data_IF_786348828589
#
_entry.id   IF_786348828589
#
_cell.length_a   1.000
_cell.length_b   1.000
_cell.length_c   1.000
_cell.angle_alpha   90.00
_cell.angle_beta   90.00
_cell.angle_gamma   90.00
#
_symmetry.space_group_name_H-M   'P 1'
#
loop_
_entity.id
_entity.type
_entity.pdbx_description
1 polymer ?
#
# COMPACT_ATOMS: atom_id res chain seq x y z
N UNK A 1 18.19 8.77 -5.31
CA UNK A 1 17.92 7.11 -4.57
C UNK A 1 17.96 5.97 -5.67
N UNK A 2 17.77 5.60 -6.72
CA UNK A 2 18.06 5.30 -8.16
C UNK A 2 19.82 5.92 -8.24
N UNK A 3 20.50 4.91 -8.52
CA UNK A 3 21.98 5.44 -8.80
C UNK A 3 22.41 5.03 -10.29
N UNK A 4 21.68 4.21 -10.85
CA UNK A 4 21.79 3.50 -11.98
C UNK A 4 20.70 2.33 -12.01
N UNK A 5 20.82 2.24 -13.57
CA UNK A 5 20.06 0.60 -14.26
C UNK A 5 20.75 0.11 -14.92
N UNK A 6 20.40 -1.01 -15.35
CA UNK A 6 21.24 -1.89 -16.41
C UNK A 6 19.97 -3.59 -17.00
N UNK A 7 19.68 -3.31 -17.57
CA UNK A 7 19.57 -4.56 -18.71
C UNK A 7 20.35 -5.34 -18.98
N UNK A 8 20.14 -6.68 -18.21
CA UNK A 8 21.24 -7.64 -17.89
C UNK A 8 20.76 -9.26 -18.68
N UNK A 9 21.21 -9.42 -19.25
CA UNK A 9 20.54 -11.23 -19.56
C UNK A 9 20.50 -12.20 -18.70
N UNK A 10 19.29 -12.78 -18.73
CA UNK A 10 19.02 -13.89 -17.90
C UNK A 10 17.84 -13.33 -16.71
N UNK A 11 17.04 -13.88 -16.30
CA UNK A 11 15.82 -13.58 -15.69
C UNK A 11 16.12 -14.34 -13.72
N UNK A 12 15.81 -13.81 -12.80
CA UNK A 12 15.56 -14.52 -11.56
C UNK A 12 14.30 -15.45 -11.72
N UNK A 13 14.91 -16.26 -11.08
CA UNK A 13 13.65 -17.58 -10.64
C UNK A 13 12.27 -16.77 -10.76
N UNK A 14 10.98 -17.60 -11.21
CA UNK A 14 9.77 -17.14 -11.23
C UNK A 14 9.77 -17.54 -9.66
N UNK A 15 8.51 -16.58 -9.35
CA UNK A 15 8.41 -16.77 -7.83
C UNK A 15 7.59 -17.82 -7.35
N UNK A 16 7.04 -18.71 -6.29
CA UNK A 16 6.88 -20.32 -6.03
C UNK A 16 5.53 -19.65 -6.21
N UNK A 17 4.70 -18.70 -5.90
CA UNK A 17 3.45 -18.21 -6.03
C UNK A 17 3.06 -18.12 -7.72
N UNK A 18 3.99 -17.73 -8.31
CA UNK A 18 3.72 -17.51 -9.83
C UNK A 18 3.79 -19.09 -10.79
N UNK A 19 4.60 -19.85 -10.34
CA UNK A 19 4.86 -21.14 -10.88
C UNK A 19 3.88 -22.19 -12.07
N UNK A 20 2.33 -22.02 -10.95
CA UNK A 20 1.09 -22.27 -11.51
C UNK A 20 0.22 -20.90 -12.25
N UNK A 21 0.91 -20.80 -13.21
CA UNK A 21 -0.34 -19.88 -14.28
C UNK A 21 -1.57 -19.80 -14.51
N UNK A 22 -1.76 -21.58 -14.33
CA UNK A 22 -2.91 -21.33 -14.79
C UNK A 22 -4.20 -21.11 -13.44
N UNK A 23 -3.42 -21.74 -12.22
CA UNK A 23 -4.10 -21.46 -10.83
C UNK A 23 -3.97 -19.66 -10.69
N UNK A 24 -3.46 -19.15 -10.81
CA UNK A 24 -3.29 -17.01 -11.15
C UNK A 24 -4.11 -16.52 -11.59
N UNK A 25 -3.98 -17.30 -13.23
CA UNK A 25 -5.17 -16.69 -13.89
C UNK A 25 -6.97 -17.23 -13.74
N UNK A 26 -7.32 -18.36 -13.01
CA UNK A 26 -8.22 -18.72 -12.71
C UNK A 26 -8.34 -17.55 -11.37
N UNK A 27 -7.85 -17.30 -10.25
CA UNK A 27 -8.05 -16.22 -9.34
C UNK A 27 -8.31 -14.90 -9.52
N UNK A 28 -7.83 -14.58 -10.86
CA UNK A 28 -7.98 -13.41 -11.65
C UNK A 28 -9.14 -13.44 -12.85
N UNK A 29 -9.91 -14.43 -12.39
CA UNK A 29 -11.34 -14.46 -13.42
C UNK A 29 -11.11 -14.29 -14.57
N UNK A 30 -10.29 -15.65 -14.95
CA UNK A 30 -9.38 -16.21 -16.43
C UNK A 30 -9.38 -14.69 -17.23
N UNK A 31 -8.70 -13.87 -16.99
CA UNK A 31 -8.55 -13.01 -17.69
C UNK A 31 -6.81 -13.14 -18.71
N UNK A 32 -6.87 -13.00 -19.30
CA UNK A 32 -6.30 -13.09 -20.83
C UNK A 32 -4.89 -12.11 -20.50
N UNK A 33 -5.09 -10.62 -20.01
CA UNK A 33 -3.70 -9.87 -20.14
C UNK A 33 -3.29 -10.39 -18.66
N UNK A 34 -3.63 -10.91 -17.50
CA UNK A 34 -3.24 -11.49 -16.65
C UNK A 34 -2.39 -12.69 -17.09
N UNK A 35 -3.00 -13.44 -18.22
CA UNK A 35 -1.62 -14.67 -18.81
C UNK A 35 -0.51 -14.12 -19.50
N UNK A 36 -1.32 -12.82 -20.36
CA UNK A 36 -0.10 -12.59 -21.12
C UNK A 36 0.77 -12.15 -20.44
N UNK A 37 0.55 -11.33 -18.89
CA UNK A 37 1.49 -11.10 -18.64
C UNK A 37 2.66 -12.09 -17.88
N UNK A 38 1.51 -12.98 -17.00
CA UNK A 38 2.83 -14.08 -16.39
C UNK A 38 3.67 -14.94 -17.50
N UNK A 39 2.72 -15.05 -18.87
CA UNK A 39 4.00 -15.94 -19.58
C UNK A 39 4.78 -15.33 -19.99
N UNK A 40 5.12 -13.61 -20.18
CA UNK A 40 5.77 -12.93 -20.31
C UNK A 40 7.16 -12.48 -19.61
N UNK A 41 6.51 -13.21 -18.27
CA UNK A 41 7.67 -13.24 -17.13
C UNK A 41 8.37 -14.26 -17.15
N UNK A 42 7.48 -15.45 -17.64
CA UNK A 42 8.10 -16.95 -17.35
C UNK A 42 8.97 -16.61 -18.40
N UNK A 43 8.96 -16.46 -19.64
CA UNK A 43 9.35 -16.18 -21.21
C UNK A 43 10.29 -15.31 -21.01
N UNK A 44 10.61 -14.12 -20.35
CA UNK A 44 11.81 -13.16 -20.26
C UNK A 44 13.19 -13.53 -20.47
N UNK A 45 13.81 -13.19 -21.24
CA UNK A 45 15.06 -13.21 -21.51
C UNK A 45 16.16 -12.61 -20.73
N UNK A 46 15.70 -11.23 -19.81
CA UNK A 46 16.49 -10.34 -19.59
C UNK A 46 16.05 -9.95 -18.33
N UNK A 47 16.53 -8.98 -17.46
CA UNK A 47 16.25 -8.39 -16.42
C UNK A 47 16.71 -6.99 -16.20
N UNK A 48 15.73 -6.07 -15.85
CA UNK A 48 16.11 -5.01 -15.28
C UNK A 48 16.91 -5.01 -13.78
N UNK A 49 17.71 -4.50 -13.54
CA UNK A 49 18.39 -4.43 -12.45
C UNK A 49 18.54 -2.93 -12.13
N UNK A 50 18.56 -2.59 -10.84
CA UNK A 50 18.02 -1.33 -10.38
C UNK A 50 19.14 -1.25 -9.27
N UNK A 51 19.80 -0.18 -9.47
CA UNK A 51 20.86 0.46 -8.12
C UNK A 51 20.40 1.08 -7.58
N UNK A 52 19.76 0.92 -6.25
CA UNK A 52 19.77 1.69 -5.66
C UNK A 52 20.44 1.99 -4.32
N UNK A 53 20.32 3.61 -3.85
CA UNK A 53 20.45 3.80 -2.46
C UNK A 53 20.14 2.60 -1.56
N UNK A 54 21.14 2.00 -0.51
CA UNK A 54 20.95 1.30 0.91
C UNK A 54 20.22 2.06 1.95
N UNK A 55 18.93 2.15 2.10
CA UNK A 55 18.58 2.25 3.80
C UNK A 55 18.28 1.49 4.80
N UNK A 56 18.95 1.53 5.58
CA UNK A 56 18.67 0.41 7.14
C UNK A 56 17.57 0.86 7.03
N UNK A 57 16.35 -0.48 7.48
CA UNK A 57 15.46 -0.58 8.07
C UNK A 57 15.03 -0.12 9.46
N UNK A 58 15.16 1.22 9.70
CA UNK A 58 14.53 2.38 10.87
C UNK A 58 12.92 2.06 10.95
N UNK A 59 12.43 1.65 10.43
CA UNK A 59 10.76 1.81 10.77
C UNK A 59 10.38 1.03 11.44
N UNK A 60 10.16 -0.73 12.03
CA UNK A 60 10.10 -0.77 13.23
C UNK A 60 10.66 0.19 14.11
N UNK A 61 11.68 0.25 14.61
CA UNK A 61 11.55 1.90 15.48
C UNK A 61 10.91 2.90 15.93
N UNK A 62 10.64 3.42 14.46
CA UNK A 62 9.56 4.45 14.07
C UNK A 62 8.08 3.85 15.26
N UNK A 63 7.54 2.81 14.64
CA UNK A 63 6.42 2.41 14.51
C UNK A 63 6.24 1.92 15.61
N UNK A 64 7.27 1.51 16.58
CA UNK A 64 7.33 0.96 18.27
C UNK A 64 6.61 2.52 19.62
N UNK A 65 6.54 3.15 18.91
CA UNK A 65 6.59 4.66 19.68
C UNK A 65 5.11 5.21 18.73
N UNK A 66 4.06 4.50 18.93
CA UNK A 66 2.91 4.76 18.04
C UNK A 66 2.41 6.38 18.50
N UNK A 67 2.40 6.51 20.23
CA UNK A 67 1.92 7.83 20.49
C UNK A 67 3.12 8.82 20.05
N UNK A 68 4.44 9.01 20.16
CA UNK A 68 4.86 9.92 20.76
C UNK A 68 5.54 10.21 18.63
N UNK A 69 5.55 9.36 17.79
CA UNK A 69 5.41 9.39 16.52
C UNK A 69 3.95 9.67 15.74
N UNK A 70 3.33 9.78 15.92
CA UNK A 70 1.38 9.66 14.99
C UNK A 70 1.70 10.84 14.22
N UNK A 71 2.03 11.97 15.07
CA UNK A 71 2.01 13.39 14.38
C UNK A 71 2.94 13.14 13.49
N UNK A 72 4.37 12.72 13.66
CA UNK A 72 5.28 12.92 12.52
C UNK A 72 5.16 11.74 11.67
N UNK A 73 4.48 10.45 11.55
CA UNK A 73 4.37 9.65 10.62
C UNK A 73 3.09 9.91 9.88
N UNK A 74 1.89 10.31 10.23
CA UNK A 74 0.97 11.28 9.32
C UNK A 74 1.61 12.17 8.82
N UNK A 75 2.25 13.11 9.31
CA UNK A 75 2.54 14.39 8.56
C UNK A 75 3.18 13.65 7.50
N UNK A 76 4.61 13.11 7.21
CA UNK A 76 5.58 12.36 6.28
C UNK A 76 4.43 11.55 5.65
N UNK A 77 3.87 10.81 6.00
CA UNK A 77 2.74 9.68 5.02
C UNK A 77 2.31 10.67 4.03
N UNK A 78 1.14 11.72 4.47
CA UNK A 78 0.53 12.69 3.43
C UNK A 78 1.54 13.22 2.96
N UNK A 79 2.66 14.15 3.04
CA UNK A 79 3.66 14.49 2.57
C UNK A 79 4.08 13.95 1.18
N UNK A 80 4.46 12.30 1.37
CA UNK A 80 4.93 11.63 0.51
C UNK A 80 3.52 11.22 -0.74
N UNK A 81 2.26 11.30 -0.16
CA UNK A 81 1.40 10.98 -0.78
C UNK A 81 1.22 12.52 -1.78
N UNK A 82 0.86 14.21 -1.09
CA UNK A 82 0.82 14.88 -1.83
C UNK A 82 2.11 15.17 -2.69
N UNK A 83 3.44 14.82 -2.52
CA UNK A 83 4.36 14.68 -3.71
C UNK A 83 4.14 13.94 -4.66
N UNK A 84 3.97 12.89 -4.62
CA UNK A 84 3.35 11.67 -5.55
C UNK A 84 2.42 12.70 -6.42
N UNK A 85 0.81 12.73 -5.75
CA UNK A 85 -0.27 13.71 -6.64
C UNK A 85 -0.32 14.50 -7.13
N UNK A 86 1.17 15.73 -6.69
CA UNK A 86 1.86 16.81 -7.19
C UNK A 86 2.52 16.26 -8.97
N UNK A 87 2.97 15.22 -8.66
CA UNK A 87 3.45 14.83 -10.18
C UNK A 87 2.99 13.44 -10.44
N UNK A 88 1.26 13.54 -10.33
CA UNK A 88 0.90 12.95 -11.27
C UNK A 88 1.03 11.09 -10.98
N UNK A 89 1.79 11.04 -10.61
CA UNK A 89 2.56 9.61 -10.05
C UNK A 89 1.08 8.73 -9.26
N UNK A 90 0.97 7.71 -9.38
CA UNK A 90 -0.27 6.79 -8.23
C UNK A 90 0.25 6.02 -8.19
N UNK A 91 0.72 5.14 -6.78
CA UNK A 91 1.38 3.88 -6.36
C UNK A 91 1.04 2.76 -6.42
N UNK A 92 -0.32 3.07 -5.89
CA UNK A 92 -1.07 1.81 -5.60
C UNK A 92 -0.38 0.75 -4.35
N UNK A 93 0.04 0.78 -4.19
CA UNK A 93 0.93 -0.04 -2.66
C UNK A 93 1.77 0.46 -1.88
N UNK A 94 1.66 2.05 -1.47
CA UNK A 94 1.86 2.36 -0.25
C UNK A 94 2.21 2.19 0.93
N UNK A 95 2.57 0.59 1.38
CA UNK A 95 2.38 0.15 2.51
C UNK A 95 3.86 -0.06 3.37
N UNK A 96 3.90 -0.36 5.02
CA UNK A 96 4.89 0.34 5.33
C UNK A 96 5.73 -0.73 5.12
N UNK A 97 5.75 -1.89 4.22
CA UNK A 97 7.03 -2.76 4.01
C UNK A 97 7.48 -2.27 2.88
N UNK A 98 7.17 -1.20 2.10
CA UNK A 98 7.92 -0.26 0.88
C UNK A 98 7.96 0.94 1.73
N UNK A 99 8.18 1.14 3.25
CA UNK A 99 8.86 2.14 3.28
C UNK A 99 9.72 1.66 4.36
N UNK A 100 10.89 2.50 4.29
CA UNK A 100 12.37 2.91 5.09
C UNK A 100 12.37 4.03 5.83
N UNK A 101 12.92 3.86 6.99
CA UNK A 101 13.29 5.47 7.64
C UNK A 101 14.67 5.44 7.96
N UNK A 102 14.97 6.45 8.22
CA UNK A 102 16.34 7.28 9.14
C UNK A 102 15.83 7.32 10.26
N UNK A 103 16.83 8.35 11.35
CA UNK A 103 16.30 9.04 12.52
C UNK A 103 15.43 10.21 11.95
N UNK A 104 15.62 10.85 11.05
CA UNK A 104 14.65 12.05 11.03
C UNK A 104 13.55 12.17 9.60
N UNK A 105 13.69 11.01 8.71
CA UNK A 105 12.61 10.79 7.22
C UNK A 105 11.96 9.55 7.34
N UNK A 106 10.87 9.58 6.78
CA UNK A 106 10.40 8.32 5.93
C UNK A 106 10.75 8.57 4.18
N UNK A 107 11.07 7.00 3.66
CA UNK A 107 10.99 7.11 2.27
C UNK A 107 10.30 5.94 1.87
N UNK A 108 10.00 6.21 0.50
CA UNK A 108 8.66 5.53 -0.21
C UNK A 108 10.06 4.53 -1.02
N UNK A 109 10.13 3.42 -0.81
CA UNK A 109 11.15 2.83 -1.67
C UNK A 109 11.36 1.50 -2.99
N UNK A 110 9.81 1.46 -2.71
CA UNK A 110 9.40 0.35 -3.74
C UNK A 110 8.04 1.08 -4.80
N UNK A 111 8.67 1.03 -6.10
CA UNK A 111 7.38 1.82 -7.14
C UNK A 111 6.98 0.83 -8.25
N UNK A 112 7.35 -0.58 -7.47
CA UNK A 112 7.01 -1.62 -8.67
C UNK A 112 5.44 -1.84 -9.27
N UNK A 113 4.71 -1.07 -8.62
CA UNK A 113 3.41 -0.91 -9.26
C UNK A 113 2.44 0.16 -9.72
N UNK A 114 3.85 1.58 -9.85
CA UNK A 114 3.36 2.59 -9.88
C UNK A 114 3.35 3.20 -11.44
N UNK A 115 2.14 3.86 -11.94
CA UNK A 115 1.88 4.38 -12.53
C UNK A 115 1.58 5.79 -12.85
N UNK A 116 1.18 6.34 -14.20
CA UNK A 116 1.04 7.75 -14.42
C UNK A 116 0.43 7.95 -15.68
N UNK A 117 -0.76 9.50 -15.84
CA UNK A 117 -0.71 8.94 -17.08
C UNK A 117 -0.03 9.94 -18.30
N UNK A 118 0.93 9.85 -17.61
CA UNK A 118 2.54 10.33 -18.52
C UNK A 118 2.77 9.30 -19.56
N UNK A 119 2.42 8.18 -18.69
CA UNK A 119 3.01 6.44 -19.30
C UNK A 119 2.25 6.49 -20.85
N UNK A 120 3.20 5.81 -21.54
CA UNK A 120 2.71 5.11 -22.74
C UNK A 120 1.25 3.97 -21.96
N UNK A 121 0.14 4.45 -22.02
CA UNK A 121 -1.07 3.76 -21.46
C UNK A 121 -1.84 3.74 -22.66
N UNK A 122 -3.19 2.62 -22.46
CA UNK A 122 -4.30 2.32 -23.20
C UNK A 122 -5.05 3.63 -22.36
N UNK A 123 -6.18 3.78 -23.11
CA UNK A 123 -7.53 4.28 -22.69
C UNK A 123 -8.02 4.14 -21.77
N UNK A 124 -7.86 2.57 -21.63
CA UNK A 124 -8.35 2.13 -20.14
C UNK A 124 -7.51 2.22 -19.07
N UNK A 125 -6.11 2.12 -19.35
CA UNK A 125 -5.45 2.63 -18.30
C UNK A 125 -5.47 3.84 -17.41
N UNK A 126 -5.24 4.59 -18.90
CA UNK A 126 -5.66 6.08 -19.00
C UNK A 126 -7.02 6.16 -17.62
N UNK A 127 -8.59 5.46 -18.15
CA UNK A 127 -9.29 6.20 -17.04
C UNK A 127 -9.64 5.37 -15.66
N UNK A 128 -8.18 4.39 -15.61
CA UNK A 128 -7.93 3.88 -14.55
C UNK A 128 -7.40 4.68 -13.56
N UNK A 129 -6.46 5.18 -13.88
CA UNK A 129 -5.03 6.30 -13.06
C UNK A 129 -5.53 7.76 -12.98
N UNK A 130 -6.89 8.20 -13.29
CA UNK A 130 -7.71 8.90 -13.16
C UNK A 130 -8.97 8.69 -12.33
N UNK A 131 -8.91 8.14 -12.38
CA UNK A 131 -10.56 7.01 -11.42
C UNK A 131 -9.86 7.11 -10.23
N UNK A 132 -8.86 6.24 -9.92
CA UNK A 132 -8.36 6.16 -8.79
C UNK A 132 -6.92 7.15 -8.43
N UNK A 133 -6.90 8.15 -8.76
CA UNK A 133 -6.30 9.55 -8.50
C UNK A 133 -6.13 10.00 -6.76
N UNK A 134 -7.18 9.40 -6.00
CA UNK A 134 -7.28 9.32 -4.55
C UNK A 134 -7.01 8.26 -4.40
N UNK A 135 -6.26 7.06 -4.50
CA UNK A 135 -6.48 5.78 -3.75
C UNK A 135 -4.62 5.71 -2.84
N UNK A 136 -3.78 6.40 -3.11
CA UNK A 136 -3.12 6.65 -2.08
C UNK A 136 -3.19 7.32 -1.19
N UNK A 137 -3.91 8.40 -0.81
CA UNK A 137 -4.52 9.20 0.25
C UNK A 137 -5.61 8.36 0.70
N UNK A 138 -6.22 7.52 0.72
CA UNK A 138 -6.93 6.70 1.20
C UNK A 138 -6.43 5.39 2.01
N UNK A 139 -5.27 5.23 1.01
CA UNK A 139 -4.60 3.59 1.47
C UNK A 139 -3.83 4.49 2.73
N UNK A 140 -3.35 5.59 2.47
CA UNK A 140 -2.12 5.93 3.80
C UNK A 140 -3.41 5.88 4.66
N UNK A 141 -4.30 6.88 4.89
CA UNK A 141 -5.07 6.87 6.19
C UNK A 141 -5.18 5.21 6.11
N UNK A 142 -5.96 4.52 5.46
CA UNK A 142 -5.99 3.46 5.98
C UNK A 142 -4.61 2.40 6.55
N UNK A 143 -3.59 2.49 6.40
CA UNK A 143 -2.26 2.18 7.01
C UNK A 143 -1.92 2.62 8.13
N UNK A 144 -2.31 4.22 8.68
CA UNK A 144 -2.30 4.71 9.52
C UNK A 144 -3.08 4.58 10.47
N UNK A 145 -4.52 4.58 10.32
CA UNK A 145 -5.17 4.21 11.71
C UNK A 145 -5.62 2.66 11.35
N UNK A 146 -4.74 1.87 10.98
CA UNK A 146 -5.23 0.45 11.23
C UNK A 146 -3.99 0.22 12.65
N UNK A 147 -2.59 0.67 11.94
CA UNK A 147 -1.28 0.77 12.90
C UNK A 147 -1.80 1.35 14.31
N UNK A 148 -2.33 2.51 14.69
CA UNK A 148 -3.01 3.02 15.72
C UNK A 148 -4.04 2.62 16.70
N UNK A 149 -4.77 2.12 15.72
CA UNK A 149 -5.60 0.97 16.98
C UNK A 149 -4.88 -0.29 16.80
N UNK A 150 -4.32 -0.32 16.32
CA UNK A 150 -3.76 -2.00 16.48
C UNK A 150 -2.79 -2.09 17.67
N UNK A 151 -2.12 -0.42 17.41
CA UNK A 151 -0.59 -0.93 18.58
C UNK A 151 -0.86 0.26 19.76
N UNK A 152 -2.16 1.02 19.65
CA UNK A 152 -2.53 2.15 21.12
C UNK A 152 -3.91 1.56 21.57
N UNK A 153 -4.80 0.71 20.68
CA UNK A 153 -6.31 0.61 21.24
C UNK A 153 -6.46 -1.33 21.48
N UNK A 154 -4.80 -1.68 21.31
CA UNK A 154 -5.07 -3.08 22.01
C UNK A 154 -6.04 -4.11 20.75
N UNK A 155 -5.86 -3.81 19.95
CA UNK A 155 -6.70 -5.03 18.69
C UNK A 155 -5.77 -4.91 17.77
N UNK A 156 -5.33 -6.29 17.99
CA UNK A 156 -3.82 -6.84 17.64
C UNK A 156 -4.69 -7.91 16.59
N UNK A 157 -4.08 -8.21 15.43
CA UNK A 157 -4.69 -8.82 14.02
C UNK A 157 -3.93 -10.17 14.07
N UNK A 158 -4.49 -11.62 14.80
CA UNK A 158 -2.94 -12.98 14.61
C UNK A 158 -2.96 -13.24 13.46
N UNK A 159 -1.63 -13.46 13.35
CA UNK A 159 -1.37 -13.96 11.88
C UNK A 159 -2.22 -15.26 11.28
N UNK A 160 -2.44 -14.62 10.20
CA UNK A 160 -3.04 -15.69 9.10
C UNK A 160 -4.89 -15.50 9.86
N UNK A 161 -5.35 -14.50 10.67
CA UNK A 161 -6.44 -14.39 10.96
C UNK A 161 -7.05 -12.92 10.15
N UNK A 162 -8.26 -12.98 10.02
CA UNK A 162 -9.05 -11.54 9.49
C UNK A 162 -9.48 -10.65 10.54
N UNK A 163 -8.93 -9.30 10.53
CA UNK A 163 -8.74 -7.99 11.02
C UNK A 163 -10.45 -7.63 12.02
N UNK A 164 -11.21 -8.35 12.20
CA UNK A 164 -12.78 -8.06 12.09
C UNK A 164 -12.64 -7.17 13.74
N UNK A 165 -12.01 -7.72 14.69
CA UNK A 165 -12.39 -6.51 15.26
C UNK A 165 -11.68 -5.12 15.20
N UNK A 166 -10.42 -5.06 14.78
CA UNK A 166 -10.01 -4.06 14.40
C UNK A 166 -11.16 -3.06 13.00
N UNK A 167 -11.74 -3.87 11.92
CA UNK A 167 -12.55 -3.41 11.17
C UNK A 167 -13.73 -2.54 11.88
N UNK A 168 -13.85 -3.51 12.65
CA UNK A 168 -15.44 -2.56 13.22
C UNK A 168 -15.07 -1.72 14.22
N UNK A 169 -13.53 -1.83 14.97
CA UNK A 169 -13.38 -0.16 15.67
C UNK A 169 -13.55 0.84 14.55
N UNK A 170 -12.53 0.51 13.43
CA UNK A 170 -12.51 1.74 12.56
C UNK A 170 -13.89 2.12 11.86
N UNK A 171 -14.93 1.50 11.94
CA UNK A 171 -16.17 2.10 11.58
C UNK A 171 -16.95 2.74 12.53
N UNK A 172 -16.86 2.20 13.87
CA UNK A 172 -17.43 3.15 15.06
C UNK A 172 -16.27 4.50 14.53
N UNK A 173 -15.21 4.66 14.79
CA UNK A 173 -14.58 5.92 14.50
C UNK A 173 -15.03 6.73 13.59
N UNK A 174 -15.05 6.16 12.53
CA UNK A 174 -15.67 6.65 10.82
C UNK A 174 -16.74 7.14 11.47
N UNK A 175 -17.72 6.51 12.47
CA UNK A 175 -19.40 7.38 12.34
C UNK A 175 -18.99 8.28 13.48
N UNK A 176 -17.75 8.62 14.44
CA UNK A 176 -17.92 9.87 15.31
C UNK A 176 -17.91 9.48 16.60
N UNK A 177 -17.61 8.12 16.82
CA UNK A 177 -17.47 7.37 18.20
C UNK A 177 -15.84 7.10 18.49
N UNK A 178 -15.25 8.47 18.66
CA UNK A 178 -13.95 7.98 19.36
C UNK A 178 -14.04 8.02 20.52
N UNK A 179 -13.10 7.02 20.98
CA UNK A 179 -13.18 6.79 22.85
C UNK A 179 -12.40 8.05 23.56
N UNK A 180 -12.71 8.33 24.29
CA UNK A 180 -12.53 9.88 25.38
C UNK A 180 -11.11 9.87 25.70
N UNK A 181 -10.50 8.34 25.86
CA UNK A 181 -9.26 8.11 26.44
C UNK A 181 -8.31 7.97 25.60
N UNK A 182 -8.47 8.02 24.13
CA UNK A 182 -7.41 7.76 23.76
C UNK A 182 -6.18 8.98 23.66
N UNK A 183 -4.95 8.78 23.62
CA UNK A 183 -4.03 10.45 23.49
C UNK A 183 -4.77 11.38 22.63
N UNK A 184 -4.88 12.50 23.19
CA UNK A 184 -5.01 13.22 22.28
C UNK A 184 -4.73 13.65 21.11
N UNK A 185 -3.03 13.67 20.37
CA UNK A 185 -2.77 13.40 19.17
C UNK A 185 -3.52 12.34 18.34
N UNK A 186 -3.51 11.32 18.74
CA UNK A 186 -4.05 9.84 18.44
C UNK A 186 -5.45 9.78 18.43
N UNK A 187 -6.45 10.55 18.71
CA UNK A 187 -7.83 10.83 18.41
C UNK A 187 -7.91 11.68 17.82
N UNK A 188 -6.79 12.50 17.91
CA UNK A 188 -7.26 13.53 16.46
C UNK A 188 -7.15 13.20 14.95
N UNK A 189 -5.83 12.24 15.05
CA UNK A 189 -5.59 11.39 13.57
C UNK A 189 -6.61 10.85 13.44
N UNK A 190 -6.89 9.84 14.11
CA UNK A 190 -8.45 8.66 13.95
C UNK A 190 -9.48 9.51 13.55
N UNK A 191 -9.99 10.36 14.39
CA UNK A 191 -10.92 11.22 13.67
C UNK A 191 -10.83 11.65 12.22
N UNK A 192 -9.64 11.97 11.93
CA UNK A 192 -9.66 13.26 10.50
C UNK A 192 -9.51 11.58 9.78
N UNK A 193 -8.65 10.33 9.96
CA UNK A 193 -8.40 9.40 8.94
C UNK A 193 -9.60 8.62 9.04
N UNK A 194 -10.12 7.62 10.12
CA UNK A 194 -11.16 6.46 10.31
C UNK A 194 -12.07 6.60 8.57
N UNK A 195 -12.89 7.76 8.51
CA UNK A 195 -13.75 7.46 7.46
C UNK A 195 -13.36 6.92 5.68
N UNK A 196 -11.83 7.36 5.65
CA UNK A 196 -11.28 6.85 4.26
C UNK A 196 -10.66 5.67 4.84
N UNK A 197 -9.73 4.88 6.14
CA UNK A 197 -9.41 3.45 6.51
C UNK A 197 -10.47 3.39 6.77
N UNK A 198 -12.07 3.28 6.82
CA UNK A 198 -13.21 2.46 6.66
C UNK A 198 -13.26 2.23 5.33
N UNK A 199 -13.88 2.68 4.52
CA UNK A 199 -13.56 2.47 3.21
C UNK A 199 -12.98 1.47 2.36
N UNK A 200 -11.30 1.86 2.61
CA UNK A 200 -10.34 1.26 2.40
C UNK A 200 -10.24 -0.60 2.65
N UNK A 201 -9.94 -0.19 4.30
CA UNK A 201 -10.66 -1.59 4.45
C UNK A 201 -11.60 -2.81 4.20
N UNK A 202 -12.63 -1.89 3.91
CA UNK A 202 -13.41 -2.45 3.07
C UNK A 202 -13.14 -3.27 1.70
N UNK A 203 -13.12 -2.30 1.12
CA UNK A 203 -12.39 -2.46 -0.26
C UNK A 203 -11.61 -3.91 -0.40
N UNK A 204 -10.66 -3.82 0.62
CA UNK A 204 -9.60 -4.16 0.60
C UNK A 204 -10.07 -5.93 1.05
N UNK A 205 -11.17 -5.75 1.47
CA UNK A 205 -11.78 -6.80 2.77
C UNK A 205 -12.57 -7.84 1.47
N UNK A 206 -12.62 -6.65 0.61
CA UNK A 206 -13.91 -7.28 -0.63
C UNK A 206 -12.87 -8.50 -1.63
N UNK A 207 -11.72 -7.37 -1.85
CA UNK A 207 -10.64 -8.20 -2.72
C UNK A 207 -10.04 -9.38 -2.49
N UNK A 208 -9.68 -9.37 -0.94
CA UNK A 208 -9.30 -10.36 -0.51
C UNK A 208 -10.29 -11.71 -0.79
N UNK A 209 -11.70 -11.72 -0.76
CA UNK A 209 -12.73 -12.40 -0.82
C UNK A 209 -13.12 -12.51 -2.46
N UNK A 210 -12.35 -12.14 -3.27
CA UNK A 210 -12.32 -12.51 -4.58
C UNK A 210 -13.83 -11.92 -5.37
N UNK A 211 -13.63 -10.51 -5.31
CA UNK A 211 -14.29 -9.33 -5.76
C UNK A 211 -13.53 -8.34 -6.46
N UNK A 212 -13.36 -8.97 -7.31
CA UNK A 212 -12.35 -8.84 -8.69
C UNK A 212 -13.18 -7.00 -9.04
N UNK A 213 -14.53 -6.68 -8.56
CA UNK A 213 -15.39 -5.38 -9.29
C UNK A 213 -15.84 -4.43 -7.78
N UNK A 214 -14.60 -4.98 -6.57
CA UNK A 214 -14.55 -3.95 -5.47
C UNK A 214 -14.32 -2.30 -6.10
N UNK A 215 -15.02 -1.70 -5.82
CA UNK A 215 -15.03 -0.01 -6.36
C UNK A 215 -15.07 0.91 -4.84
#
# INVERSE_FOLDING_TARGET
MLHHWRALPGRPPVAAEHLDINAVVAQFGDNQAVRARFEALADATASLVLLLEHLPDGLPRWLSDPVGRAATVERQLFEMVAFLRNRELLHLDGHFGNIRADDARLYLVDFGLATSPHFDLSDAEHDFATRNAGHDADYASMRLVNWLVTSVCGKPVPAGSRPVARNHFVRRCAAGDIPPDLPPPVGEIIARHAPAAARMNDFCSRLFDGDLHAQ
#
